data_IF_640542912322
#
_entry.id   IF_640542912322
#
_cell.length_a   1.000
_cell.length_b   1.000
_cell.length_c   1.000
_cell.angle_alpha   90.00
_cell.angle_beta   90.00
_cell.angle_gamma   90.00
#
_symmetry.space_group_name_H-M   'P 1'
#
loop_
_entity.id
_entity.type
_entity.pdbx_description
1 polymer ?
#
# COMPACT_ATOMS: atom_id res chain seq x y z
N UNK A 1 19.21 -63.37 -35.61
CA UNK A 1 18.47 -62.72 -34.44
C UNK A 1 19.45 -61.87 -34.41
N UNK A 2 18.86 -60.55 -34.10
CA UNK A 2 19.53 -59.24 -34.05
C UNK A 2 20.26 -58.95 -32.36
N UNK A 3 21.71 -58.44 -33.16
CA UNK A 3 22.38 -57.85 -31.72
C UNK A 3 22.06 -56.73 -31.36
N UNK A 4 21.67 -56.17 -30.01
CA UNK A 4 21.09 -55.03 -29.91
C UNK A 4 22.30 -53.86 -30.22
N UNK A 5 22.48 -52.63 -30.20
CA UNK A 5 23.28 -51.58 -30.20
C UNK A 5 24.07 -51.39 -29.33
N UNK A 6 25.36 -50.61 -29.52
CA UNK A 6 26.27 -49.65 -28.50
C UNK A 6 25.89 -49.02 -28.37
N UNK A 7 25.36 -48.65 -27.22
CA UNK A 7 25.39 -47.48 -26.12
C UNK A 7 26.41 -46.25 -26.42
N UNK A 8 26.10 -44.60 -26.50
CA UNK A 8 26.57 -43.63 -26.69
C UNK A 8 27.36 -43.74 -25.36
N UNK A 9 28.50 -42.91 -26.25
CA UNK A 9 29.68 -41.98 -25.09
C UNK A 9 29.62 -41.81 -24.10
N UNK A 10 29.81 -41.40 -22.57
CA UNK A 10 29.63 -39.81 -21.89
C UNK A 10 30.60 -39.21 -21.52
N UNK A 11 30.45 -38.26 -21.88
CA UNK A 11 31.55 -36.95 -21.69
C UNK A 11 31.50 -36.45 -19.84
N UNK A 12 32.80 -36.47 -19.69
CA UNK A 12 33.68 -35.99 -18.87
C UNK A 12 34.47 -34.83 -18.51
N UNK A 13 34.42 -33.69 -17.99
CA UNK A 13 34.70 -32.36 -18.17
C UNK A 13 36.55 -32.89 -17.39
N UNK A 14 37.44 -31.47 -17.99
CA UNK A 14 38.88 -32.12 -18.15
C UNK A 14 39.10 -31.89 -16.91
N UNK A 15 40.23 -32.76 -16.27
CA UNK A 15 41.37 -32.73 -15.36
C UNK A 15 42.60 -31.72 -15.55
N UNK A 16 42.76 -31.32 -14.80
CA UNK A 16 44.23 -30.13 -14.93
C UNK A 16 45.00 -30.67 -13.92
N UNK A 17 46.61 -30.83 -14.72
CA UNK A 17 47.66 -31.41 -14.10
C UNK A 17 48.57 -30.20 -13.66
N UNK A 18 49.26 -30.59 -12.04
CA UNK A 18 50.83 -30.19 -11.95
C UNK A 18 50.95 -28.80 -11.67
N UNK A 19 51.13 -28.85 -10.19
CA UNK A 19 52.14 -27.50 -9.58
C UNK A 19 53.63 -27.37 -10.20
N UNK A 20 54.42 -26.20 -9.52
CA UNK A 20 55.46 -26.99 -8.84
C UNK A 20 55.76 -25.70 -7.52
N UNK A 21 56.04 -26.52 -6.92
CA UNK A 21 56.86 -25.92 -4.86
C UNK A 21 58.26 -25.06 -5.57
N UNK A 22 58.48 -24.44 -4.25
CA UNK A 22 58.46 -24.24 -3.48
C UNK A 22 59.77 -22.91 -3.10
N UNK A 23 59.51 -22.78 -1.59
CA UNK A 23 60.43 -21.52 -0.55
C UNK A 23 59.50 -21.03 0.38
N UNK A 24 60.16 -21.81 1.76
CA UNK A 24 60.56 -22.18 2.74
C UNK A 24 59.92 -22.01 3.77
N UNK A 25 59.41 -22.08 5.02
CA UNK A 25 58.87 -21.50 6.35
C UNK A 25 59.61 -21.16 7.43
N UNK A 26 59.48 -19.60 7.90
CA UNK A 26 60.23 -19.69 8.88
C UNK A 26 58.88 -19.15 10.16
N UNK A 27 59.01 -19.90 11.13
CA UNK A 27 58.06 -19.96 12.31
C UNK A 27 57.38 -18.89 13.14
N UNK A 28 56.22 -18.10 12.99
CA UNK A 28 55.70 -17.10 14.03
C UNK A 28 54.41 -17.76 14.73
N UNK A 29 55.10 -17.19 16.05
CA UNK A 29 54.46 -17.22 17.35
C UNK A 29 53.65 -17.20 17.50
N UNK A 30 52.42 -17.74 18.12
CA UNK A 30 51.25 -17.47 18.06
C UNK A 30 51.02 -15.94 19.40
N UNK A 31 50.46 -15.19 18.97
CA UNK A 31 49.84 -14.16 19.76
C UNK A 31 48.58 -13.94 19.35
N UNK A 32 47.48 -14.28 20.45
CA UNK A 32 46.11 -14.07 20.25
C UNK A 32 45.52 -12.46 19.74
N UNK A 33 44.57 -12.53 19.10
CA UNK A 33 44.15 -11.63 18.30
C UNK A 33 42.86 -11.13 19.63
N UNK A 34 43.12 -9.56 19.85
CA UNK A 34 41.67 -9.39 20.45
C UNK A 34 40.95 -9.27 18.92
N UNK A 35 39.76 -9.99 19.37
CA UNK A 35 38.38 -10.21 18.27
C UNK A 35 37.74 -8.76 17.56
N UNK A 36 37.68 -8.22 17.00
CA UNK A 36 36.89 -7.26 16.32
C UNK A 36 35.56 -7.66 16.58
N UNK A 37 35.01 -8.93 17.20
CA UNK A 37 33.77 -9.25 16.91
C UNK A 37 33.35 -8.41 17.80
N UNK A 38 33.45 -8.27 19.62
CA UNK A 38 32.62 -8.16 21.11
C UNK A 38 32.07 -6.82 20.37
N UNK A 39 32.76 -5.74 19.72
CA UNK A 39 32.70 -4.28 19.87
C UNK A 39 31.29 -4.15 18.72
N UNK A 40 30.57 -4.64 18.03
CA UNK A 40 29.83 -4.52 17.42
C UNK A 40 28.24 -5.26 17.64
N UNK A 41 28.15 -5.85 18.59
CA UNK A 41 27.20 -6.70 19.54
C UNK A 41 26.97 -5.26 20.87
N UNK A 42 27.20 -4.78 21.52
CA UNK A 42 26.74 -3.18 22.03
C UNK A 42 26.07 -1.98 21.85
N UNK A 43 26.11 -2.22 20.41
CA UNK A 43 24.91 -0.97 20.09
C UNK A 43 23.59 -1.45 19.68
N UNK A 44 23.27 -1.29 21.40
CA UNK A 44 21.97 -1.06 21.64
C UNK A 44 21.21 -0.28 21.06
N UNK A 45 20.77 -0.65 20.14
CA UNK A 45 19.70 0.35 19.46
C UNK A 45 18.25 1.14 20.05
N UNK A 46 18.82 1.84 21.06
CA UNK A 46 17.84 2.46 21.40
C UNK A 46 17.04 3.27 20.74
N UNK A 47 16.06 3.42 19.77
CA UNK A 47 15.13 3.91 18.48
C UNK A 47 14.33 5.06 19.24
N UNK A 48 15.61 6.16 19.03
CA UNK A 48 16.17 7.30 19.03
C UNK A 48 14.81 7.91 17.97
N UNK A 49 13.71 8.46 18.19
CA UNK A 49 13.04 9.31 17.52
C UNK A 49 13.67 10.39 16.63
N UNK A 50 14.13 10.30 15.56
CA UNK A 50 14.85 11.19 14.94
C UNK A 50 14.25 12.82 15.04
N UNK A 51 14.46 13.60 15.43
CA UNK A 51 13.59 14.67 15.86
C UNK A 51 13.30 15.25 14.54
N UNK A 52 11.92 15.72 14.58
CA UNK A 52 11.59 16.23 12.97
C UNK A 52 12.40 17.20 12.90
N UNK A 53 13.07 17.26 11.35
CA UNK A 53 13.72 18.19 11.22
C UNK A 53 12.61 19.51 10.07
N UNK A 54 12.79 20.59 10.90
CA UNK A 54 12.43 21.69 10.09
C UNK A 54 12.56 21.28 8.61
N UNK A 55 11.36 21.28 7.83
CA UNK A 55 11.75 21.12 6.54
C UNK A 55 11.37 22.85 6.18
N UNK A 56 12.85 23.52 6.05
CA UNK A 56 12.90 24.93 5.99
C UNK A 56 13.05 24.32 3.64
N UNK A 57 12.23 25.24 3.61
CA UNK A 57 11.89 25.49 1.82
C UNK A 57 13.14 26.38 1.67
N UNK A 58 14.39 25.94 0.76
CA UNK A 58 15.15 27.16 0.61
C UNK A 58 15.08 27.97 -0.09
N UNK A 59 14.60 28.78 0.56
CA UNK A 59 14.38 30.18 -0.17
C UNK A 59 14.87 30.89 -0.25
N UNK A 60 15.93 30.91 0.77
CA UNK A 60 16.95 32.21 0.88
C UNK A 60 18.20 32.17 0.02
N UNK A 61 18.44 32.66 -0.52
CA UNK A 61 19.49 33.03 -1.55
C UNK A 61 20.31 33.94 -0.86
N UNK A 62 21.35 32.66 0.06
CA UNK A 62 22.08 33.47 1.01
C UNK A 62 22.85 34.75 0.54
N UNK A 63 22.98 35.99 0.73
CA UNK A 63 23.61 36.99 1.65
C UNK A 63 24.40 36.96 3.28
N UNK A 64 25.35 36.98 4.12
CA UNK A 64 25.87 36.55 4.70
C UNK A 64 24.78 36.52 5.84
N UNK A 65 23.94 35.80 6.81
CA UNK A 65 23.55 36.05 8.19
C UNK A 65 22.07 35.61 8.42
N UNK A 66 21.95 34.94 8.65
CA UNK A 66 20.43 35.12 9.61
C UNK A 66 20.02 33.34 10.31
N UNK A 67 20.91 32.88 11.54
CA UNK A 67 20.22 31.87 12.34
C UNK A 67 19.01 32.37 13.25
N UNK A 68 17.92 31.31 12.87
CA UNK A 68 16.26 31.63 13.37
C UNK A 68 16.00 29.86 13.92
N UNK A 69 16.29 29.40 14.38
CA UNK A 69 15.08 28.13 14.84
C UNK A 69 14.47 28.28 15.66
N UNK A 70 13.17 28.01 15.05
CA UNK A 70 11.98 27.32 15.74
C UNK A 70 11.88 25.99 16.29
N UNK A 71 11.43 26.68 17.30
CA UNK A 71 10.66 25.71 18.45
C UNK A 71 9.68 24.50 18.13
N UNK A 72 9.54 23.27 17.95
CA UNK A 72 8.62 22.67 17.49
C UNK A 72 8.15 22.11 18.55
N UNK A 73 6.39 22.53 18.43
CA UNK A 73 5.60 21.79 19.28
C UNK A 73 4.81 20.28 19.64
N UNK A 74 5.09 19.10 20.24
CA UNK A 74 5.41 17.95 20.25
C UNK A 74 3.89 17.96 19.75
N UNK A 75 3.73 17.06 18.47
CA UNK A 75 2.33 16.78 17.40
C UNK A 75 1.88 15.67 18.94
N UNK A 76 0.67 15.92 18.40
CA UNK A 76 0.35 13.82 18.74
C UNK A 76 0.50 12.78 18.07
N UNK A 77 1.20 11.74 18.02
CA UNK A 77 1.01 10.56 17.40
C UNK A 77 0.13 10.48 16.46
N UNK A 78 -0.07 10.06 15.16
CA UNK A 78 -1.11 10.19 15.05
C UNK A 78 -1.54 8.61 14.30
N UNK A 79 -2.52 8.16 14.63
CA UNK A 79 -2.78 6.62 14.46
C UNK A 79 -2.51 6.14 13.24
N UNK A 80 -1.23 4.68 13.63
CA UNK A 80 -0.66 4.04 11.80
C UNK A 80 -1.57 3.13 11.58
N UNK A 81 -2.25 3.28 10.19
CA UNK A 81 -3.09 2.92 9.36
C UNK A 81 -2.28 1.69 8.64
N UNK A 82 -2.87 0.43 8.84
CA UNK A 82 -2.33 -0.54 7.54
C UNK A 82 -2.74 -0.83 6.33
N UNK A 83 -2.06 -0.77 5.35
CA UNK A 83 -2.39 -0.43 3.98
C UNK A 83 -1.96 -1.89 3.16
N UNK A 84 -3.78 -2.60 2.88
CA UNK A 84 -3.56 -3.29 1.87
C UNK A 84 -3.75 -3.55 0.48
N UNK A 85 -2.82 -3.81 -0.23
CA UNK A 85 -2.35 -3.25 -1.56
C UNK A 85 -3.27 -4.18 -2.55
N UNK A 86 -3.55 -3.95 -3.54
CA UNK A 86 -4.50 -5.20 -4.31
C UNK A 86 -3.73 -6.40 -4.57
N UNK A 87 -2.33 -6.24 -4.70
CA UNK A 87 -1.24 -7.45 -4.81
C UNK A 87 -1.58 -8.48 -3.66
N UNK A 88 -2.20 -7.94 -2.21
CA UNK A 88 -1.87 -8.22 -1.28
C UNK A 88 -3.40 -8.98 -0.99
N UNK A 89 -4.51 -9.15 -1.77
CA UNK A 89 -5.87 -9.46 -1.53
C UNK A 89 -5.84 -10.57 -1.22
N UNK A 90 -5.50 -11.62 -1.81
CA UNK A 90 -5.70 -12.91 -1.98
C UNK A 90 -4.66 -13.77 -0.36
N UNK A 91 -3.73 -13.23 0.10
CA UNK A 91 -3.05 -13.50 1.31
C UNK A 91 -4.10 -12.74 2.41
N UNK A 92 -3.84 -11.28 2.22
CA UNK A 92 -4.81 -10.63 3.07
C UNK A 92 -6.55 -11.73 3.63
N UNK A 93 -7.06 -12.13 2.00
CA UNK A 93 -8.16 -13.31 2.52
C UNK A 93 -8.05 -14.50 3.59
N UNK A 94 -6.32 -14.63 3.20
CA UNK A 94 -6.42 -16.41 4.19
C UNK A 94 -5.98 -15.47 5.27
N UNK A 95 -5.17 -14.65 6.07
CA UNK A 95 -4.75 -14.10 6.70
C UNK A 95 -4.65 -12.74 7.64
N UNK A 96 -6.17 -12.30 7.45
CA UNK A 96 -6.58 -11.48 7.91
C UNK A 96 -6.82 -11.18 9.44
N UNK A 97 -7.19 -12.49 10.27
CA UNK A 97 -6.91 -12.75 11.95
C UNK A 97 -5.43 -13.00 12.27
N UNK A 98 -4.66 -13.26 11.70
CA UNK A 98 -2.80 -13.29 11.84
C UNK A 98 -2.45 -12.26 12.48
N UNK A 99 -2.50 -12.15 13.63
CA UNK A 99 -1.84 -10.55 14.28
C UNK A 99 0.11 -10.29 13.86
N UNK A 100 0.35 -11.24 13.32
CA UNK A 100 1.51 -11.03 12.44
C UNK A 100 1.72 -10.39 11.56
N UNK A 101 0.89 -11.08 10.50
CA UNK A 101 0.58 -10.34 9.31
C UNK A 101 -0.01 -9.08 9.12
N UNK A 102 -0.80 -9.30 9.51
CA UNK A 102 -1.78 -7.77 9.47
C UNK A 102 -0.03 -6.57 10.03
N UNK A 103 0.51 -6.89 11.31
CA UNK A 103 1.39 -5.86 11.78
C UNK A 103 2.77 -5.86 10.91
N UNK A 104 2.67 -6.84 9.85
CA UNK A 104 3.62 -6.30 8.46
C UNK A 104 3.03 -5.36 7.67
N UNK A 105 1.83 -5.12 7.45
CA UNK A 105 1.41 -4.87 6.55
C UNK A 105 2.14 -3.02 6.40
N UNK A 106 2.21 -2.51 4.94
CA UNK A 106 2.80 -1.02 4.86
C UNK A 106 1.91 -0.46 5.75
N UNK A 107 2.34 0.75 6.07
CA UNK A 107 1.88 1.80 7.27
C UNK A 107 1.35 3.62 6.90
N UNK A 108 0.67 3.89 6.90
CA UNK A 108 0.49 5.18 6.75
C UNK A 108 0.03 6.12 7.92
N UNK A 109 0.26 7.39 7.72
CA UNK A 109 -0.58 8.14 9.07
C UNK A 109 -1.54 8.81 8.30
N UNK A 110 -2.81 9.58 8.86
CA UNK A 110 -3.54 10.10 8.73
C UNK A 110 -4.57 10.76 9.82
N UNK A 111 -3.85 11.91 10.42
CA UNK A 111 -3.72 12.90 11.81
C UNK A 111 -5.22 13.24 12.22
N UNK A 112 -5.36 13.46 11.01
CA UNK A 112 -7.20 14.03 11.07
C UNK A 112 -8.28 13.38 11.68
N UNK A 113 -8.19 11.53 11.41
CA UNK A 113 -9.19 10.81 11.74
C UNK A 113 -9.41 10.93 13.30
N UNK A 114 -10.61 10.81 13.67
CA UNK A 114 -11.22 10.36 14.73
C UNK A 114 -10.66 9.07 15.45
N UNK A 115 -10.94 9.25 16.55
CA UNK A 115 -10.57 7.86 17.23
C UNK A 115 -11.35 6.60 16.72
N UNK A 116 -10.44 5.73 16.36
CA UNK A 116 -11.12 4.31 15.67
C UNK A 116 -9.83 3.33 15.04
N UNK A 117 -10.97 2.08 14.97
CA UNK A 117 -9.42 1.55 13.71
C UNK A 117 -9.73 1.28 12.35
N UNK A 118 -8.64 1.64 11.92
CA UNK A 118 -8.50 2.01 10.68
C UNK A 118 -7.83 1.05 9.78
N UNK A 119 -8.13 0.82 8.67
CA UNK A 119 -7.27 -0.03 7.48
C UNK A 119 -7.97 0.44 6.16
N UNK A 120 -6.76 0.60 5.44
CA UNK A 120 -6.73 1.74 3.77
C UNK A 120 -6.23 0.41 2.74
N UNK A 121 -7.50 0.33 1.79
CA UNK A 121 -7.38 -0.63 0.60
C UNK A 121 -7.23 0.06 -0.54
N UNK A 122 -5.68 -0.68 -1.32
CA UNK A 122 -5.87 0.21 -2.74
C UNK A 122 -6.65 -0.14 -3.42
N UNK A 123 -7.26 1.06 -4.06
CA UNK A 123 -8.77 0.82 -5.08
C UNK A 123 -7.81 0.49 -6.50
N UNK A 124 -9.37 -0.60 -6.90
CA UNK A 124 -9.19 -1.09 -8.30
C UNK A 124 -10.05 -0.02 -8.97
N UNK A 125 -10.12 -0.55 -10.81
CA UNK A 125 -10.24 0.11 -11.84
C UNK A 125 -11.42 0.55 -11.92
N UNK A 126 -12.67 0.08 -10.75
CA UNK A 126 -13.80 0.08 -10.77
C UNK A 126 -14.31 1.33 -9.65
N UNK A 127 -13.01 1.61 -9.21
CA UNK A 127 -13.09 3.11 -8.55
C UNK A 127 -12.55 4.13 -9.48
N UNK A 128 -13.71 5.66 -9.43
CA UNK A 128 -12.86 6.67 -10.07
C UNK A 128 -11.24 7.30 -9.90
N UNK A 129 -10.57 6.62 -9.14
CA UNK A 129 -9.20 7.09 -8.77
C UNK A 129 -8.25 5.75 -8.76
N UNK A 130 -8.35 5.28 -9.60
CA UNK A 130 -7.07 4.45 -9.85
C UNK A 130 -6.17 4.10 -8.70
N UNK A 131 -6.25 3.33 -8.11
CA UNK A 131 -4.33 3.00 -7.50
C UNK A 131 -4.96 3.85 -6.08
N UNK A 132 -6.04 4.75 -5.46
CA UNK A 132 -6.61 5.31 -4.47
C UNK A 132 -6.33 4.23 -3.46
N UNK A 133 -5.66 5.00 -2.05
CA UNK A 133 -5.67 4.09 -0.77
C UNK A 133 -7.22 4.75 -0.06
N UNK A 134 -8.34 3.69 -0.46
CA UNK A 134 -9.71 4.04 0.45
C UNK A 134 -9.53 3.62 1.91
N UNK A 135 -9.38 4.73 2.59
CA UNK A 135 -9.40 4.18 4.02
C UNK A 135 -10.63 4.38 5.01
N UNK A 136 -10.43 2.74 5.87
CA UNK A 136 -12.01 2.92 5.98
C UNK A 136 -11.80 2.42 7.27
N UNK A 137 -12.78 2.98 8.54
CA UNK A 137 -13.05 2.78 9.75
C UNK A 137 -14.09 1.04 10.09
N UNK A 138 -13.21 0.41 11.08
CA UNK A 138 -14.09 -1.08 10.96
C UNK A 138 -15.29 -0.80 11.56
N UNK A 139 -16.23 -1.45 10.93
CA UNK A 139 -17.56 -1.71 11.81
C UNK A 139 -17.81 -3.00 12.49
N UNK A 140 -18.01 -2.90 14.08
CA UNK A 140 -18.23 -3.90 14.43
C UNK A 140 -19.64 -4.64 14.68
N UNK A 141 -20.60 -3.62 14.04
CA UNK A 141 -21.86 -4.45 14.10
C UNK A 141 -22.73 -4.10 12.92
N UNK A 142 -23.17 -4.89 12.34
CA UNK A 142 -24.17 -4.67 10.73
C UNK A 142 -25.11 -3.88 11.34
N UNK A 143 -25.83 -3.31 12.57
CA UNK A 143 -26.74 -2.10 12.43
C UNK A 143 -26.06 -0.94 11.85
N UNK A 144 -24.47 -1.13 12.06
CA UNK A 144 -24.26 0.77 11.80
C UNK A 144 -23.67 0.66 10.74
N UNK A 145 -23.99 -0.51 9.54
CA UNK A 145 -24.11 -0.08 8.27
C UNK A 145 -25.19 0.99 7.95
N UNK A 146 -25.02 1.58 7.31
CA UNK A 146 -25.81 3.02 6.26
C UNK A 146 -25.91 2.71 4.91
N UNK A 147 -26.93 2.72 4.61
CA UNK A 147 -27.19 2.45 3.28
C UNK A 147 -27.16 3.45 2.23
N UNK A 148 -26.20 3.26 1.17
CA UNK A 148 -25.13 3.64 -0.03
C UNK A 148 -24.42 3.84 0.38
N UNK A 149 -23.81 4.21 1.76
CA UNK A 149 -22.48 4.29 1.71
C UNK A 149 -21.36 3.67 1.16
N UNK A 150 -20.37 3.70 0.90
CA UNK A 150 -18.80 2.97 0.29
C UNK A 150 -18.35 2.66 1.73
N UNK A 151 -18.41 1.37 1.34
CA UNK A 151 -17.21 0.29 1.99
C UNK A 151 -16.31 -0.55 1.23
N UNK A 152 -15.20 -1.05 2.00
CA UNK A 152 -14.13 -1.45 1.77
C UNK A 152 -15.04 -3.40 2.72
N UNK A 153 -15.32 -4.09 1.87
CA UNK A 153 -15.69 -5.59 2.48
C UNK A 153 -14.78 -6.43 2.45
N UNK A 154 -14.57 -7.30 3.16
CA UNK A 154 -13.68 -8.71 3.02
C UNK A 154 -14.59 -9.81 2.92
N UNK A 155 -14.81 -10.74 2.20
CA UNK A 155 -15.76 -11.73 1.68
C UNK A 155 -15.24 -13.26 1.21
N UNK A 156 -15.27 -13.66 2.12
CA UNK A 156 -14.28 -15.17 2.14
C UNK A 156 -14.39 -15.80 0.92
N UNK A 157 -15.37 -15.92 -0.59
CA UNK A 157 -15.22 -16.40 -1.74
C UNK A 157 -15.09 -14.99 -2.30
N UNK A 158 -15.54 -13.68 -2.31
CA UNK A 158 -14.88 -13.50 -3.49
C UNK A 158 -13.95 -11.96 -3.06
N UNK A 159 -13.43 -12.02 -2.21
CA UNK A 159 -11.88 -11.51 -1.89
C UNK A 159 -12.55 -10.09 -1.19
N UNK A 160 -11.47 -9.14 -1.64
CA UNK A 160 -11.47 -7.48 -0.68
C UNK A 160 -12.10 -6.72 -2.35
N UNK A 161 -13.32 -5.73 -1.62
CA UNK A 161 -14.01 -5.18 -2.66
C UNK A 161 -14.91 -4.36 -2.28
N UNK A 162 -14.82 -3.07 -2.89
CA UNK A 162 -15.46 -1.58 -2.22
C UNK A 162 -16.68 -1.49 -3.41
N UNK A 163 -17.21 -1.08 -2.70
CA UNK A 163 -19.54 -0.87 -2.75
C UNK A 163 -19.50 -0.25 -2.38
N UNK A 164 -20.92 0.19 -2.35
CA UNK A 164 -22.02 0.78 -1.82
C UNK A 164 -22.80 -0.19 -1.31
N UNK A 165 -23.40 -0.33 0.02
CA UNK A 165 -24.06 -1.59 0.60
C UNK A 165 -25.48 -0.63 1.12
N UNK A 166 -26.06 -1.90 0.96
CA UNK A 166 -27.25 -1.62 1.12
C UNK A 166 -28.20 -2.66 2.37
N UNK A 167 -28.22 -2.43 3.36
CA UNK A 167 -28.58 -3.54 4.63
C UNK A 167 -29.84 -4.11 4.67
N UNK A 168 -29.83 -5.00 4.09
CA UNK A 168 -31.05 -5.89 4.44
C UNK A 168 -31.28 -7.41 5.18
N UNK A 169 -30.16 -7.08 5.87
CA UNK A 169 -29.52 -8.24 6.59
C UNK A 169 -31.11 -8.32 7.58
N UNK A 170 -31.66 -7.62 7.88
CA UNK A 170 -33.12 -7.83 8.78
C UNK A 170 -34.39 -8.43 7.98
N UNK A 171 -34.50 -8.25 6.83
CA UNK A 171 -35.31 -8.75 5.79
C UNK A 171 -34.85 -10.15 5.37
N UNK A 172 -33.84 -10.36 4.99
CA UNK A 172 -32.94 -11.13 4.28
C UNK A 172 -32.04 -11.69 4.59
N UNK A 173 -31.04 -11.27 5.75
CA UNK A 173 -30.00 -11.88 5.50
C UNK A 173 -29.09 -11.28 5.09
N UNK A 174 -28.96 -10.56 4.17
CA UNK A 174 -27.88 -10.11 3.42
C UNK A 174 -27.55 -8.75 3.39
N UNK A 175 -26.48 -8.52 2.88
CA UNK A 175 -25.82 -7.41 2.31
C UNK A 175 -26.22 -7.06 0.14
N UNK A 176 -26.99 -5.50 0.17
CA UNK A 176 -26.93 -5.85 -1.73
C UNK A 176 -25.61 -4.31 -1.62
N UNK A 177 -24.65 -5.02 -2.16
CA UNK A 177 -23.75 -4.44 -2.77
C UNK A 177 -24.06 -3.72 -4.17
N UNK A 178 -23.64 -2.23 -4.83
CA UNK A 178 -23.73 -2.14 -5.64
C UNK A 178 -22.52 -0.78 -6.24
N UNK A 179 -22.51 -1.12 -7.57
CA UNK A 179 -21.63 -0.06 -8.20
C UNK A 179 -21.63 0.87 -8.46
N UNK A 180 -20.57 1.96 -8.18
CA UNK A 180 -21.03 3.33 -9.21
C UNK A 180 -20.92 3.68 -10.29
N UNK A 181 -20.56 2.01 -11.42
CA UNK A 181 -20.88 1.90 -12.50
C UNK A 181 -21.82 1.17 -13.13
N UNK A 182 -22.54 1.90 -14.21
CA UNK A 182 -23.85 0.55 -14.75
C UNK A 182 -23.41 -0.42 -15.35
N UNK A 183 -22.33 -0.62 -15.90
CA UNK A 183 -21.84 -2.08 -16.65
C UNK A 183 -21.35 -2.85 -15.60
N UNK A 184 -21.64 -2.78 -14.02
CA UNK A 184 -21.34 -4.11 -13.02
C UNK A 184 -22.55 -3.98 -12.53
N UNK A 185 -23.14 -5.18 -12.71
CA UNK A 185 -24.14 -5.82 -11.73
C UNK A 185 -24.11 -5.46 -10.30
N UNK A 186 -25.46 -5.28 -9.49
CA UNK A 186 -25.51 -5.27 -8.52
C UNK A 186 -25.48 -7.10 -7.94
N UNK A 187 -24.76 -7.17 -6.41
CA UNK A 187 -25.19 -8.33 -6.49
C UNK A 187 -25.19 -8.49 -4.65
N UNK A 188 -25.88 -9.68 -4.34
CA UNK A 188 -26.30 -9.46 -2.72
C UNK A 188 -25.59 -10.91 -2.05
N UNK A 189 -25.17 -10.49 -1.14
CA UNK A 189 -23.96 -11.65 -0.64
C UNK A 189 -24.75 -11.44 1.16
N UNK A 190 -24.94 -12.98 1.49
CA UNK A 190 -25.10 -13.42 3.13
C UNK A 190 -23.93 -12.94 3.86
N UNK A 191 -25.06 -12.49 4.96
CA UNK A 191 -23.74 -11.97 5.79
C UNK A 191 -23.04 -12.74 6.38
N UNK A 192 -22.91 -13.80 6.62
CA UNK A 192 -22.20 -14.62 6.65
C UNK A 192 -21.34 -15.09 6.51
N UNK A 193 -20.74 -14.55 5.22
CA UNK A 193 -19.88 -14.35 3.97
C UNK A 193 -19.20 -13.41 4.39
N UNK A 194 -19.40 -12.32 5.15
CA UNK A 194 -18.69 -11.06 5.35
C UNK A 194 -17.78 -10.96 6.36
N UNK A 195 -16.61 -11.47 6.03
CA UNK A 195 -15.64 -11.56 7.06
C UNK A 195 -15.26 -10.19 8.04
N UNK A 196 -15.08 -9.03 7.17
CA UNK A 196 -14.43 -7.75 7.23
C UNK A 196 -15.99 -6.90 6.80
N UNK A 197 -16.01 -5.48 7.52
CA UNK A 197 -16.57 -4.32 7.08
C UNK A 197 -15.71 -2.86 7.52
N UNK A 198 -15.52 -1.90 6.23
CA UNK A 198 -15.18 -1.29 6.67
C UNK A 198 -15.44 0.39 5.76
N UNK A 199 -16.18 1.54 6.59
CA UNK A 199 -16.94 2.47 5.98
C UNK A 199 -15.77 3.33 5.87
N UNK A 200 -15.18 3.77 4.27
CA UNK A 200 -14.85 4.48 4.01
C UNK A 200 -14.91 6.19 4.28
N UNK A 201 -14.19 6.30 4.92
CA UNK A 201 -14.05 7.59 5.64
C UNK A 201 -13.10 8.57 4.89
N UNK A 202 -11.70 8.42 4.39
CA UNK A 202 -11.55 9.21 3.29
C UNK A 202 -10.67 8.24 2.17
N UNK A 203 -9.86 9.39 1.08
CA UNK A 203 -9.38 8.08 0.33
C UNK A 203 -8.11 9.19 0.35
N UNK A 204 -7.13 8.84 -0.02
CA UNK A 204 -5.39 9.21 -0.47
C UNK A 204 -5.50 8.82 -1.87
N UNK A 205 -5.04 9.56 -2.63
CA UNK A 205 -4.80 9.56 -4.67
C UNK A 205 -3.49 10.43 -4.59
N UNK A 206 -2.68 9.89 -5.16
CA UNK A 206 -1.75 10.60 -6.04
C UNK A 206 -2.22 10.90 -7.41
N UNK A 207 -3.23 10.47 -7.74
CA UNK A 207 -3.39 11.49 -9.05
C UNK A 207 -4.27 13.04 -9.01
N UNK A 208 -3.18 13.89 -9.46
CA UNK A 208 -3.63 15.38 -9.02
C UNK A 208 -4.78 15.10 -10.19
N UNK A 209 -6.00 16.27 -9.64
CA UNK A 209 -6.89 16.79 -11.06
C UNK A 209 -5.87 17.70 -12.29
N UNK A 210 -6.51 17.41 -13.19
CA UNK A 210 -5.80 18.32 -14.02
C UNK A 210 -6.58 19.71 -14.18
N UNK A 211 -5.43 20.57 -14.19
CA UNK A 211 -6.33 22.08 -14.40
C UNK A 211 -7.34 22.56 -15.30
N UNK A 212 -8.52 23.02 -14.27
CA UNK A 212 -9.56 23.09 -15.44
C UNK A 212 -9.74 23.90 -16.84
N UNK A 213 -10.23 23.27 -17.61
CA UNK A 213 -9.92 23.56 -19.00
C UNK A 213 -10.88 25.41 -19.03
N UNK A 214 -10.15 26.49 -19.91
CA UNK A 214 -10.71 27.26 -20.06
C UNK A 214 -11.73 27.45 -21.05
N UNK A 215 -12.51 27.76 -20.02
CA UNK A 215 -14.17 28.02 -20.87
C UNK A 215 -14.60 28.80 -21.84
N UNK A 216 -13.36 29.79 -21.87
CA UNK A 216 -13.84 31.34 -22.32
C UNK A 216 -14.00 30.99 -23.75
N UNK A 217 -12.95 30.17 -24.50
CA UNK A 217 -13.52 29.69 -26.16
C UNK A 217 -14.81 28.91 -26.33
N UNK A 218 -15.11 28.49 -25.34
CA UNK A 218 -16.37 27.31 -25.52
C UNK A 218 -17.75 28.52 -25.41
N UNK A 219 -17.43 29.50 -24.28
CA UNK A 219 -18.36 30.34 -24.37
C UNK A 219 -19.26 31.51 -25.55
N UNK A 220 -17.77 32.12 -25.96
CA UNK A 220 -17.57 32.62 -27.15
C UNK A 220 -18.95 31.77 -28.40
N UNK A 221 -18.14 30.51 -28.58
CA UNK A 221 -18.99 29.39 -29.70
C UNK A 221 -19.97 29.75 -29.12
N UNK A 222 -20.55 29.55 -27.92
CA UNK A 222 -22.11 29.83 -27.61
C UNK A 222 -22.52 30.51 -27.69
N UNK A 223 -22.30 31.76 -27.64
CA UNK A 223 -22.97 33.11 -27.83
C UNK A 223 -23.12 33.49 -29.47
N UNK A 224 -21.80 32.96 -30.28
CA UNK A 224 -22.06 33.14 -31.99
C UNK A 224 -23.09 32.64 -32.17
N UNK A 225 -22.72 31.03 -31.86
CA UNK A 225 -24.45 29.67 -32.35
C UNK A 225 -25.50 30.03 -31.63
N UNK A 226 -25.73 31.26 -30.27
CA UNK A 226 -26.99 31.50 -30.29
C UNK A 226 -27.56 32.72 -30.95
N UNK A 227 -26.61 33.57 -31.66
CA UNK A 227 -26.72 34.87 -32.22
C UNK A 227 -27.06 34.26 -33.69
N UNK A 228 -26.43 33.42 -34.23
CA UNK A 228 -26.73 32.54 -35.14
C UNK A 228 -28.45 32.40 -35.58
N UNK A 229 -29.08 31.69 -34.11
CA UNK A 229 -30.21 31.07 -34.16
C UNK A 229 -31.52 32.05 -34.27
N UNK A 230 -30.93 33.31 -33.17
CA UNK A 230 -31.75 34.13 -32.97
C UNK A 230 -31.72 34.77 -34.12
N UNK A 231 -31.01 35.19 -35.25
CA UNK A 231 -31.26 35.65 -36.90
C UNK A 231 -31.59 34.81 -37.75
N UNK A 232 -32.49 33.68 -37.96
CA UNK A 232 -33.19 32.63 -38.34
C UNK A 232 -34.61 32.87 -37.87
#
# INVERSE_FOLDING_TARGET
PVRPAPAPPVITPPVRPGTPTAQQATPYQAVPAPSSADQLFNRGVSMQANPAQVLTFNNVYDGPGGNSRPNVPTQPVAPMIGVVMQRQFGEYVQRYQQPDFVRHLPAMHLPTLPEGHYRAFEAGDDFIFPGALLVGQFIRNWFDIVDGKLYALLIHHDGVGCRRVYNQVKAKGTLLLTADRADMPNREVPLNDVLEVWEIRAFVSEQLPPPRPDTTRLRQLADELRFEVDRL
#
